data_IF_970539078989
#
_entry.id   IF_970539078989
#
_cell.length_a   1.000
_cell.length_b   1.000
_cell.length_c   1.000
_cell.angle_alpha   90.00
_cell.angle_beta   90.00
_cell.angle_gamma   90.00
#
_symmetry.space_group_name_H-M   'P 1'
#
loop_
_entity.id
_entity.type
_entity.pdbx_description
1 polymer ?
#
# COMPACT_ATOMS: atom_id res chain seq x y z
N UNK A 1 -21.78 22.00 -4.92
CA UNK A 1 -22.00 20.61 -4.76
C UNK A 1 -20.80 20.45 -4.00
N UNK A 2 -20.69 19.75 -2.75
CA UNK A 2 -19.71 19.07 -1.69
C UNK A 2 -19.09 17.66 -2.35
N UNK A 3 -17.99 17.94 -2.54
CA UNK A 3 -17.36 16.70 -2.86
C UNK A 3 -17.38 15.63 -1.89
N UNK A 4 -17.82 14.62 -2.22
CA UNK A 4 -17.70 13.92 -1.21
C UNK A 4 -16.33 13.41 -0.74
N UNK A 5 -16.42 13.28 0.87
CA UNK A 5 -14.78 12.97 1.85
C UNK A 5 -13.94 11.61 0.95
N UNK A 6 -12.86 12.08 1.30
CA UNK A 6 -12.26 10.76 0.03
C UNK A 6 -11.64 9.84 1.38
N UNK A 7 -12.11 8.94 1.24
CA UNK A 7 -11.16 7.75 1.84
C UNK A 7 -10.14 7.45 1.68
N UNK A 8 -8.58 7.25 2.23
CA UNK A 8 -7.72 6.43 2.11
C UNK A 8 -7.41 5.49 2.47
N UNK A 9 -7.25 4.65 2.36
CA UNK A 9 -6.68 3.20 2.47
C UNK A 9 -5.42 3.13 3.48
N UNK A 10 -5.29 2.25 4.61
CA UNK A 10 -3.94 2.03 4.75
C UNK A 10 -3.39 1.08 3.78
N UNK A 11 -2.46 0.16 4.24
CA UNK A 11 -1.71 -0.32 3.34
C UNK A 11 -1.01 -1.33 3.69
N UNK A 12 -0.70 -2.69 3.70
CA UNK A 12 0.24 -3.96 4.17
C UNK A 12 0.66 -4.72 3.01
N UNK A 13 1.85 -4.41 2.53
CA UNK A 13 1.92 -4.92 1.24
C UNK A 13 1.02 -4.58 -0.35
N UNK A 14 1.96 -5.44 -0.91
CA UNK A 14 0.72 -6.01 -2.26
C UNK A 14 0.18 -7.08 -2.79
N UNK A 15 -1.26 -6.95 -3.42
CA UNK A 15 -1.74 -8.26 -3.78
C UNK A 15 -0.61 -8.51 -4.62
N UNK A 16 -0.02 -8.07 -6.04
CA UNK A 16 1.00 -8.05 -7.42
C UNK A 16 2.17 -6.70 -7.29
N UNK A 17 2.68 -7.32 -7.46
CA UNK A 17 3.69 -6.19 -7.90
C UNK A 17 4.71 -6.40 -9.17
N UNK A 18 4.46 -6.07 -10.12
CA UNK A 18 5.20 -6.74 -11.40
C UNK A 18 5.31 -5.88 -12.57
N UNK A 19 5.54 -6.33 -13.98
CA UNK A 19 5.80 -5.39 -14.66
C UNK A 19 4.61 -6.40 -15.98
N UNK A 20 4.14 -5.33 -16.90
CA UNK A 20 3.17 -5.69 -17.90
C UNK A 20 4.04 -6.04 -19.10
N UNK A 21 3.18 -6.37 -20.21
CA UNK A 21 4.28 -6.58 -21.61
C UNK A 21 4.84 -5.67 -22.23
N UNK A 22 4.86 -4.13 -21.65
CA UNK A 22 5.38 -3.25 -22.18
C UNK A 22 6.57 -3.05 -21.19
N UNK A 23 6.85 -3.61 -20.06
CA UNK A 23 7.81 -3.43 -19.41
C UNK A 23 7.78 -2.49 -18.48
N UNK A 24 6.28 -1.77 -18.52
CA UNK A 24 5.56 -0.82 -17.76
C UNK A 24 5.44 -1.66 -16.03
N UNK A 25 5.92 -0.76 -14.75
CA UNK A 25 5.75 -1.17 -13.69
C UNK A 25 4.00 -1.19 -13.56
N UNK A 26 3.80 -2.21 -12.99
CA UNK A 26 2.18 -2.57 -12.03
C UNK A 26 2.01 -2.65 -10.82
N UNK A 27 1.63 -1.98 -10.07
CA UNK A 27 1.28 -2.21 -8.32
C UNK A 27 -0.57 -2.43 -8.34
N UNK A 28 -0.50 -3.39 -7.95
CA UNK A 28 -1.75 -3.99 -7.30
C UNK A 28 -1.44 -3.53 -5.49
N UNK A 29 -1.79 -2.46 -4.69
CA UNK A 29 -1.70 -2.25 -3.33
C UNK A 29 -2.24 -3.07 -2.75
N UNK A 30 -2.36 -3.63 -1.79
CA UNK A 30 -2.98 -4.75 -0.79
C UNK A 30 -3.49 -3.14 0.01
N UNK A 31 -4.41 -2.35 -0.26
CA UNK A 31 -5.26 -1.31 0.17
C UNK A 31 -5.84 -2.21 1.88
N UNK A 32 -6.05 -2.11 2.97
CA UNK A 32 -6.45 -2.37 3.74
C UNK A 32 -7.95 -0.66 4.19
N UNK A 33 -9.03 -1.41 4.67
CA UNK A 33 -10.10 -0.57 5.41
C UNK A 33 -10.02 -0.70 7.24
N UNK A 34 -9.53 -1.65 6.99
CA UNK A 34 -8.97 -1.37 9.14
C UNK A 34 -7.40 -1.56 9.12
N UNK A 35 -6.67 -0.59 9.82
CA UNK A 35 -5.79 -0.53 10.00
C UNK A 35 -4.99 -1.02 11.50
N UNK A 36 -3.98 -1.08 12.09
CA UNK A 36 -3.53 -0.66 13.45
C UNK A 36 -2.91 0.93 13.20
N UNK A 37 -2.41 1.17 11.76
CA UNK A 37 -1.91 2.37 11.74
C UNK A 37 -3.32 3.40 10.78
N UNK A 38 -3.75 4.54 11.89
CA UNK A 38 -4.96 4.93 11.42
C UNK A 38 -4.82 6.22 11.10
N UNK A 39 -4.19 7.24 9.83
CA UNK A 39 -3.41 8.60 9.89
C UNK A 39 -4.57 9.16 9.90
N UNK A 40 -4.71 10.08 10.58
CA UNK A 40 -5.37 11.60 10.87
C UNK A 40 -4.95 12.98 10.37
N UNK A 41 -5.65 13.48 9.76
CA UNK A 41 -4.72 14.94 8.98
C UNK A 41 -5.60 16.13 10.15
N UNK A 42 -4.62 16.79 10.45
CA UNK A 42 -5.22 18.10 10.57
C UNK A 42 -4.60 19.49 10.25
N UNK A 43 -5.57 20.39 9.12
CA UNK A 43 -4.77 21.44 8.63
C UNK A 43 -5.47 22.54 8.93
N UNK A 44 -4.72 23.28 9.21
CA UNK A 44 -4.74 24.52 10.09
C UNK A 44 -4.25 26.00 9.27
N UNK A 45 -4.58 27.05 8.97
CA UNK A 45 -3.81 28.35 8.17
C UNK A 45 -3.10 28.53 9.07
N UNK A 46 -1.85 29.17 8.85
CA UNK A 46 -1.09 29.33 9.66
C UNK A 46 0.27 30.81 8.17
N UNK A 47 0.98 31.18 8.95
CA UNK A 47 1.90 32.41 8.53
C UNK A 47 2.85 31.96 7.49
N UNK A 48 2.96 30.26 7.30
CA UNK A 48 3.90 29.34 6.44
C UNK A 48 3.41 28.13 6.71
N UNK A 49 4.12 27.59 5.05
CA UNK A 49 3.91 26.06 4.83
C UNK A 49 4.29 25.34 5.95
N UNK A 50 4.05 24.21 6.80
CA UNK A 50 4.75 23.63 7.79
C UNK A 50 3.99 22.39 7.83
N UNK A 51 4.60 20.90 7.86
CA UNK A 51 3.91 19.93 8.11
C UNK A 51 5.01 19.23 8.88
N UNK A 52 4.34 17.91 9.88
CA UNK A 52 4.64 17.20 10.69
C UNK A 52 3.52 15.91 10.80
N UNK A 53 4.92 15.19 11.01
CA UNK A 53 4.27 13.86 11.38
C UNK A 53 4.44 12.99 12.66
N UNK A 54 3.48 12.65 13.54
CA UNK A 54 3.32 12.32 14.38
C UNK A 54 4.28 13.86 15.26
N UNK A 55 3.43 14.85 15.11
CA UNK A 55 4.33 16.03 15.70
C UNK A 55 5.96 16.32 15.41
N UNK A 56 6.62 15.90 14.77
CA UNK A 56 7.86 15.95 14.28
C UNK A 56 7.73 16.84 12.94
N UNK A 57 8.52 17.62 12.73
CA UNK A 57 8.54 18.62 11.57
C UNK A 57 9.13 18.02 10.42
N UNK A 58 9.12 17.88 9.13
CA UNK A 58 9.22 17.60 8.19
C UNK A 58 10.07 18.38 7.49
N UNK A 59 11.29 17.89 6.84
CA UNK A 59 12.32 19.02 5.87
C UNK A 59 11.50 19.68 5.10
N UNK A 60 12.01 21.22 4.34
CA UNK A 60 11.36 21.34 3.59
C UNK A 60 11.35 21.05 2.25
N UNK A 61 12.47 19.49 1.87
CA UNK A 61 12.54 19.01 0.91
C UNK A 61 11.64 17.74 1.15
N UNK A 62 10.89 17.76 1.89
CA UNK A 62 10.24 16.01 1.77
C UNK A 62 9.25 15.99 0.75
N UNK A 63 9.41 14.60 0.82
CA UNK A 63 8.17 14.12 -0.82
C UNK A 63 6.52 14.77 -0.16
N UNK A 64 6.00 15.03 0.87
CA UNK A 64 4.63 15.19 1.37
C UNK A 64 4.89 16.63 1.32
N UNK A 65 5.88 17.56 1.44
CA UNK A 65 5.83 19.10 1.27
C UNK A 65 5.88 19.50 -0.15
N UNK A 66 6.96 18.73 -1.05
CA UNK A 66 6.75 18.45 -2.54
C UNK A 66 5.53 18.32 -2.90
N UNK A 67 4.57 17.25 -3.02
CA UNK A 67 3.45 17.07 -3.08
C UNK A 67 2.37 18.23 -2.79
N UNK A 68 2.30 18.44 -2.09
CA UNK A 68 1.65 20.30 -1.52
C UNK A 68 1.61 20.98 -2.67
N UNK A 69 3.18 21.66 -2.98
CA UNK A 69 3.60 22.30 -3.01
C UNK A 69 2.86 22.53 -4.68
N UNK A 70 3.36 20.94 -5.26
CA UNK A 70 2.65 20.31 -6.89
C UNK A 70 1.05 20.83 -6.48
N UNK A 71 0.46 20.67 -5.61
CA UNK A 71 -1.40 21.03 -5.72
C UNK A 71 -1.61 22.14 -5.41
N UNK A 72 -0.66 22.80 -5.02
CA UNK A 72 -0.72 24.36 -5.22
C UNK A 72 -0.46 25.07 -6.23
N UNK A 73 0.25 24.50 -6.92
CA UNK A 73 0.72 25.09 -8.28
C UNK A 73 -0.49 24.79 -9.10
N UNK A 74 -0.79 23.35 -9.21
CA UNK A 74 -1.51 23.05 -10.24
C UNK A 74 -3.28 24.01 -10.18
N UNK A 75 -3.64 23.97 -9.16
CA UNK A 75 -4.38 24.54 -8.45
C UNK A 75 -4.73 26.50 -8.33
N UNK A 76 -3.29 26.63 -8.60
CA UNK A 76 -3.29 28.19 -8.93
C UNK A 76 -3.74 28.96 -7.09
N UNK A 77 -2.89 28.29 -5.95
CA UNK A 77 -2.96 28.65 -4.62
C UNK A 77 -1.38 28.63 -4.07
N UNK A 78 -0.11 28.23 -4.77
CA UNK A 78 1.02 28.76 -4.14
C UNK A 78 1.39 30.06 -3.52
N UNK A 79 1.16 30.83 -4.06
CA UNK A 79 1.88 32.33 -3.32
C UNK A 79 0.45 32.14 -1.85
N UNK A 80 -0.57 31.52 -1.75
CA UNK A 80 -1.14 31.23 -0.39
C UNK A 80 -1.24 29.89 0.08
N UNK A 81 -0.35 28.89 0.03
CA UNK A 81 -0.21 27.79 0.40
C UNK A 81 0.53 27.75 1.98
N UNK A 82 -0.33 28.78 2.63
CA UNK A 82 0.26 29.12 3.99
C UNK A 82 -0.63 28.23 5.22
N UNK A 83 -0.09 27.11 5.23
CA UNK A 83 -1.02 25.76 6.05
C UNK A 83 0.00 25.61 6.98
N UNK A 84 -0.97 24.86 7.79
CA UNK A 84 -0.09 24.00 9.20
C UNK A 84 -0.70 22.54 8.78
N UNK A 85 0.00 21.78 8.75
CA UNK A 85 -0.39 20.12 8.34
C UNK A 85 -0.23 19.39 9.63
N UNK A 86 -0.75 18.33 10.42
CA UNK A 86 -0.27 17.92 11.11
C UNK A 86 -0.98 16.07 10.55
N UNK A 87 -0.08 15.24 10.58
CA UNK A 87 -0.49 14.04 10.08
C UNK A 87 -0.31 12.93 11.52
N UNK A 88 -1.10 12.34 12.27
CA UNK A 88 -0.78 11.31 13.43
C UNK A 88 -1.12 10.08 12.61
N UNK A 89 -0.29 8.56 13.53
CA UNK A 89 -0.42 7.51 12.89
C UNK A 89 0.03 7.10 12.12
N UNK A 90 1.00 7.75 11.32
CA UNK A 90 1.39 7.24 10.37
C UNK A 90 1.61 5.65 10.42
N UNK A 91 2.24 4.92 9.50
CA UNK A 91 2.96 3.61 9.87
C UNK A 91 3.97 3.33 9.91
N UNK A 92 5.09 3.16 10.04
CA UNK A 92 6.53 2.95 10.40
C UNK A 92 7.32 3.12 8.74
N UNK A 93 8.14 3.90 8.76
CA UNK A 93 8.78 3.92 7.52
C UNK A 93 9.89 2.85 6.85
N UNK A 94 9.87 2.68 6.13
CA UNK A 94 10.77 1.72 4.95
C UNK A 94 10.50 0.29 5.49
N UNK A 95 9.31 -0.10 5.48
CA UNK A 95 8.72 -1.00 6.00
C UNK A 95 7.82 -2.01 4.74
N UNK A 96 7.90 -1.06 3.73
CA UNK A 96 7.05 -1.47 2.58
C UNK A 96 5.52 -1.63 3.03
N UNK A 97 4.69 -0.67 4.32
CA UNK A 97 3.48 -0.25 4.63
C UNK A 97 3.04 1.29 3.88
N UNK A 98 4.01 2.00 2.88
CA UNK A 98 3.32 3.11 1.96
C UNK A 98 3.41 4.18 2.90
N UNK A 99 4.23 4.38 3.69
CA UNK A 99 4.21 5.57 4.86
C UNK A 99 4.68 6.71 4.04
N UNK A 100 5.31 6.77 3.20
CA UNK A 100 5.48 8.02 2.53
C UNK A 100 4.21 8.49 1.32
N UNK A 101 3.48 7.35 0.40
CA UNK A 101 2.25 7.74 -0.25
C UNK A 101 1.45 8.09 0.64
N UNK A 102 1.08 7.27 2.21
CA UNK A 102 -0.14 7.56 2.95
C UNK A 102 0.37 8.98 3.48
N UNK A 103 1.08 9.34 3.20
CA UNK A 103 1.71 11.05 4.13
C UNK A 103 1.07 11.89 3.04
N UNK A 104 2.15 11.86 1.63
CA UNK A 104 1.24 12.58 0.65
C UNK A 104 -0.34 12.24 0.80
N UNK A 105 -0.88 11.13 0.41
CA UNK A 105 -2.20 11.13 0.29
C UNK A 105 -3.01 11.95 1.40
N UNK A 106 -3.05 11.36 2.65
CA UNK A 106 -3.13 12.48 3.58
C UNK A 106 -3.55 14.00 3.90
N UNK A 107 -2.11 14.38 3.53
CA UNK A 107 -2.15 15.55 3.31
C UNK A 107 -2.74 16.62 2.28
N UNK A 108 -2.61 15.71 1.11
CA UNK A 108 -3.56 16.29 -0.45
C UNK A 108 -5.24 16.22 0.30
N UNK A 109 -5.48 15.37 0.53
CA UNK A 109 -6.92 14.90 0.71
C UNK A 109 -7.18 15.88 1.81
N UNK A 110 -6.53 16.60 2.73
CA UNK A 110 -6.87 17.44 4.16
C UNK A 110 -6.85 18.97 3.41
N UNK A 111 -6.07 19.11 2.68
CA UNK A 111 -5.88 20.60 1.53
C UNK A 111 -6.97 20.60 0.54
N UNK A 112 -7.38 19.86 0.32
CA UNK A 112 -8.48 19.52 -1.02
C UNK A 112 -9.99 19.80 0.24
N UNK A 113 -9.81 19.03 0.98
CA UNK A 113 -11.51 19.30 2.35
C UNK A 113 -10.84 20.53 2.38
N UNK A 114 -9.99 21.63 3.21
CA UNK A 114 -9.97 22.55 3.77
C UNK A 114 -10.39 23.85 2.35
N UNK A 115 -9.96 23.59 1.49
CA UNK A 115 -9.86 24.14 0.52
C UNK A 115 -11.26 24.28 -0.22
N UNK A 116 -12.02 23.17 -0.24
CA UNK A 116 -13.17 22.90 -0.96
C UNK A 116 -12.64 22.54 -2.52
N UNK A 117 -11.38 22.58 -2.91
CA UNK A 117 -11.21 22.17 -4.05
C UNK A 117 -11.67 20.89 -4.95
N UNK A 118 -11.87 21.28 -5.87
CA UNK A 118 -12.91 20.05 -6.91
C UNK A 118 -11.19 19.43 -7.66
N UNK A 119 -10.92 18.78 -7.06
CA UNK A 119 -9.78 17.70 -7.54
C UNK A 119 -10.21 16.10 -7.23
N UNK A 120 -9.91 15.97 -8.46
CA UNK A 120 -10.31 14.11 -8.30
C UNK A 120 -9.24 13.37 -8.28
N UNK A 121 -9.47 11.86 -7.72
CA UNK A 121 -9.00 10.97 -7.33
C UNK A 121 -7.09 11.13 -8.40
N UNK A 122 -7.76 10.35 -9.15
CA UNK A 122 -6.70 10.43 -10.34
C UNK A 122 -5.51 11.68 -10.85
N UNK A 123 -6.61 13.03 -9.91
CA UNK A 123 -5.46 13.83 -9.96
C UNK A 123 -4.32 14.12 -9.14
N UNK A 124 -5.12 13.87 -7.85
CA UNK A 124 -4.52 13.55 -6.74
C UNK A 124 -3.03 12.26 -6.34
N UNK A 125 -3.71 11.19 -7.39
CA UNK A 125 -2.21 10.07 -7.60
C UNK A 125 -1.70 10.49 -8.47
N UNK A 126 -1.79 11.35 -9.28
CA UNK A 126 -0.64 11.99 -10.82
C UNK A 126 0.64 13.25 -9.85
N UNK A 127 -0.38 13.87 -9.20
CA UNK A 127 0.77 14.30 -8.28
C UNK A 127 1.63 13.91 -7.37
N UNK A 128 0.84 12.71 -6.72
CA UNK A 128 2.01 12.12 -6.20
C UNK A 128 2.81 11.24 -7.19
N UNK A 129 3.09 10.91 -7.64
CA UNK A 129 3.54 9.99 -8.93
C UNK A 129 4.43 10.98 -9.70
N UNK A 130 4.51 12.60 -9.83
CA UNK A 130 5.68 13.36 -10.13
C UNK A 130 6.28 13.81 -9.07
N UNK A 131 6.31 13.14 -7.69
CA UNK A 131 6.84 13.65 -6.37
C UNK A 131 8.29 12.13 -6.18
N UNK A 132 7.24 11.20 -6.41
CA UNK A 132 7.78 9.93 -6.35
C UNK A 132 6.81 8.92 -6.62
N UNK A 133 7.62 7.51 -6.78
CA UNK A 133 6.85 6.01 -6.98
C UNK A 133 6.26 5.87 -6.29
N UNK A 134 4.46 6.28 -6.52
CA UNK A 134 3.73 5.75 -5.24
C UNK A 134 2.39 4.93 -5.48
N UNK A 135 2.08 4.52 -4.41
CA UNK A 135 0.64 3.62 -4.25
C UNK A 135 -0.84 4.20 -4.19
N UNK A 136 -1.05 3.75 -4.98
CA UNK A 136 -2.84 4.11 -4.98
C UNK A 136 -3.80 3.57 -4.08
N UNK A 137 -3.80 4.40 -2.92
CA UNK A 137 -4.89 4.43 -2.15
C UNK A 137 -6.20 4.96 -1.70
N UNK A 138 -6.80 5.52 -2.86
CA UNK A 138 -8.08 6.28 -2.91
C UNK A 138 -9.42 5.29 -2.64
N UNK A 139 -9.20 4.13 -2.91
CA UNK A 139 -10.44 3.06 -3.61
C UNK A 139 -10.20 1.61 -2.05
N UNK A 140 -10.25 1.55 -1.34
CA UNK A 140 -9.55 0.41 -0.62
C UNK A 140 -10.28 -0.71 -0.29
N UNK A 141 -11.70 -0.63 -0.98
CA UNK A 141 -13.07 -1.24 -1.40
C UNK A 141 -12.76 -2.40 -2.97
N UNK A 142 -12.02 -2.06 -3.72
CA UNK A 142 -11.48 -2.37 -4.54
C UNK A 142 -9.72 -2.71 -4.88
N UNK A 143 -9.54 -3.81 -5.85
CA UNK A 143 -8.07 -4.09 -6.26
C UNK A 143 -8.41 -3.39 -7.60
N UNK A 144 -7.10 -2.54 -7.39
CA UNK A 144 -6.57 -1.58 -7.96
C UNK A 144 -5.35 -1.60 -8.75
N UNK A 145 -5.17 -1.64 -10.11
CA UNK A 145 -3.93 -1.82 -10.76
C UNK A 145 -3.66 -0.41 -11.39
N UNK A 146 -2.19 0.27 -10.94
CA UNK A 146 -1.77 1.23 -11.32
C UNK A 146 -0.42 1.37 -11.37
N UNK A 147 0.21 2.47 -12.27
CA UNK A 147 1.32 2.48 -12.91
C UNK A 147 1.85 3.59 -12.07
N UNK A 148 2.98 3.17 -11.03
CA UNK A 148 3.16 4.37 -10.10
C UNK A 148 4.46 5.07 -10.50
N UNK A 149 4.79 5.35 -11.87
CA UNK A 149 5.09 6.43 -12.47
C UNK A 149 4.41 7.26 -13.46
N UNK A 150 2.87 7.35 -13.63
CA UNK A 150 2.60 7.94 -14.73
C UNK A 150 1.13 7.87 -13.57
N UNK A 151 0.94 7.86 -12.83
CA UNK A 151 -0.44 8.11 -12.08
C UNK A 151 -1.79 7.26 -13.02
N UNK A 152 -1.50 6.60 -14.21
CA UNK A 152 -2.39 6.05 -14.50
C UNK A 152 -2.60 4.67 -13.38
N UNK A 153 -4.65 4.50 -13.71
CA UNK A 153 -4.97 3.30 -12.25
C UNK A 153 -6.21 3.24 -13.49
N UNK A 154 -6.19 1.75 -13.34
CA UNK A 154 -7.79 1.13 -13.86
C UNK A 154 -8.33 0.36 -11.93
N UNK A 155 -9.92 0.18 -11.75
CA UNK A 155 -9.95 -0.78 -11.25
C UNK A 155 -10.30 -2.31 -12.23
N UNK A 156 -9.74 -3.09 -11.18
CA UNK A 156 -9.96 -4.19 -11.70
C UNK A 156 -10.81 -5.63 -11.05
N UNK A 157 -11.53 -4.97 -10.08
CA UNK A 157 -12.14 -5.86 -9.12
C UNK A 157 -12.48 -5.35 -7.97
N UNK A 158 -13.91 -5.06 -7.21
CA UNK A 158 -13.66 -5.55 -5.74
C UNK A 158 -12.70 -6.29 -5.17
N UNK A 159 -12.10 -5.65 -4.01
CA UNK A 159 -11.27 -6.42 -2.75
C UNK A 159 -11.81 -7.48 -2.14
N UNK A 160 -11.72 -8.78 -2.04
CA UNK A 160 -12.18 -9.51 -1.12
C UNK A 160 -12.19 -9.23 0.10
N UNK A 161 -13.00 -9.92 1.04
CA UNK A 161 -13.14 -9.98 2.28
C UNK A 161 -12.09 -11.06 3.11
N UNK A 162 -10.54 -9.80 4.04
CA UNK A 162 -10.16 -10.91 3.67
C UNK A 162 -9.60 -10.25 5.22
N UNK A 163 -9.07 -11.19 6.38
CA UNK A 163 -8.17 -10.71 7.58
C UNK A 163 -6.73 -10.85 7.22
N UNK A 164 -5.83 -9.98 6.79
CA UNK A 164 -4.43 -9.70 7.15
C UNK A 164 -3.48 -10.19 8.42
N UNK A 165 -2.76 -11.48 8.62
CA UNK A 165 -2.25 -11.50 9.56
C UNK A 165 -0.83 -11.60 8.88
N UNK A 166 0.11 -10.21 9.49
CA UNK A 166 1.16 -9.80 9.08
C UNK A 166 1.99 -9.59 10.01
N UNK A 167 3.31 -9.66 9.42
CA UNK A 167 4.75 -9.57 10.56
C UNK A 167 5.68 -8.45 10.05
N UNK A 168 6.33 -8.03 10.67
CA UNK A 168 7.51 -6.86 10.33
C UNK A 168 9.22 -8.67 10.48
N UNK A 169 9.40 -9.12 8.96
CA UNK A 169 10.66 -9.91 9.02
C UNK A 169 11.82 -9.42 9.78
N UNK A 170 11.58 -8.59 9.32
CA UNK A 170 13.47 -7.41 9.82
C UNK A 170 13.19 -6.38 10.65
N UNK A 171 12.85 -6.67 12.26
CA UNK A 171 12.45 -4.88 12.65
C UNK A 171 13.67 -4.06 12.60
N UNK A 172 14.46 -4.41 13.09
CA UNK A 172 15.79 -3.22 12.51
C UNK A 172 16.00 -2.86 11.34
N UNK A 173 15.23 -3.76 10.42
CA UNK A 173 15.86 -3.26 8.72
C UNK A 173 15.23 -2.28 8.12
N UNK A 174 15.63 -0.81 7.57
CA UNK A 174 14.46 -0.14 6.70
C UNK A 174 14.96 -0.12 5.41
N UNK A 175 13.94 -0.10 4.79
CA UNK A 175 14.63 -0.35 3.47
C UNK A 175 14.07 0.72 2.20
N UNK A 176 15.22 1.68 2.04
CA UNK A 176 14.70 2.89 0.96
C UNK A 176 13.63 2.38 -0.47
N UNK A 177 13.58 3.29 -0.66
CA UNK A 177 12.39 2.65 -1.92
C UNK A 177 13.09 3.07 -3.10
N UNK A 178 14.54 4.29 -3.21
CA UNK A 178 15.31 4.38 -3.80
C UNK A 178 15.88 3.11 -4.40
N UNK A 179 16.47 2.23 -3.55
CA UNK A 179 17.09 1.12 -3.71
C UNK A 179 16.47 -0.30 -4.31
N UNK A 180 15.18 0.45 -4.24
CA UNK A 180 13.99 -0.85 -5.50
C UNK A 180 14.02 -0.42 -6.83
N UNK A 181 14.28 0.79 -6.68
CA UNK A 181 14.30 0.93 -8.64
C UNK A 181 14.87 -0.22 -9.43
N UNK A 182 15.62 -0.83 -8.63
CA UNK A 182 16.14 -1.37 -10.20
C UNK A 182 15.57 -2.97 -9.89
N UNK A 183 14.58 -3.28 -9.35
CA UNK A 183 13.74 -4.45 -8.96
C UNK A 183 12.86 -4.44 -10.34
N UNK A 184 12.61 -3.47 -11.22
CA UNK A 184 11.75 -3.83 -11.97
C UNK A 184 12.62 -4.43 -13.57
N UNK A 185 13.82 -3.66 -13.59
CA UNK A 185 14.64 -4.68 -14.75
C UNK A 185 14.79 -5.88 -14.21
N UNK A 186 14.95 -6.43 -12.88
CA UNK A 186 15.08 -7.82 -12.35
C UNK A 186 14.12 -8.45 -12.71
N UNK A 187 12.30 -7.89 -13.00
CA UNK A 187 11.44 -8.31 -12.89
C UNK A 187 11.00 -9.34 -14.67
N UNK A 188 11.77 -8.76 -14.90
CA UNK A 188 12.01 -8.56 -17.19
C UNK A 188 11.78 -10.39 -17.27
N UNK A 189 12.79 -11.30 -16.55
CA UNK A 189 12.68 -12.67 -16.83
C UNK A 189 11.14 -13.73 -16.32
N UNK A 190 10.44 -12.32 -15.97
CA UNK A 190 8.91 -13.13 -14.95
C UNK A 190 7.85 -12.25 -15.62
N UNK A 191 8.01 -11.71 -17.04
CA UNK A 191 6.90 -11.04 -17.68
C UNK A 191 5.71 -11.94 -17.71
N UNK A 192 6.09 -13.00 -18.86
CA UNK A 192 5.47 -14.24 -18.47
C UNK A 192 4.22 -14.81 -17.46
N UNK A 193 4.71 -14.89 -16.10
CA UNK A 193 4.29 -15.04 -15.42
C UNK A 193 3.80 -14.07 -14.36
N UNK A 194 4.13 -12.75 -14.88
CA UNK A 194 2.94 -11.77 -14.10
C UNK A 194 2.00 -11.43 -15.10
N UNK A 195 2.37 -12.08 -16.50
CA UNK A 195 0.59 -11.59 -17.03
C UNK A 195 -0.22 -12.57 -16.31
N UNK A 196 0.30 -14.10 -16.24
CA UNK A 196 -1.07 -14.74 -16.22
C UNK A 196 -1.23 -14.76 -14.35
N UNK A 197 -0.82 -13.96 -13.30
CA UNK A 197 -0.99 -13.36 -12.21
C UNK A 197 -2.05 -12.26 -12.10
N UNK A 198 -1.89 -11.44 -13.49
CA UNK A 198 -2.71 -10.27 -13.70
C UNK A 198 -4.31 -11.01 -14.14
N UNK A 199 -3.99 -11.47 -14.99
CA UNK A 199 -5.43 -11.81 -14.92
C UNK A 199 -6.37 -13.32 -14.19
N UNK A 200 -5.34 -13.58 -13.16
CA UNK A 200 -5.56 -14.23 -12.41
C UNK A 200 -6.67 -13.15 -11.46
N UNK A 201 -5.81 -12.13 -11.14
CA UNK A 201 -6.30 -10.96 -10.45
C UNK A 201 -7.94 -10.34 -11.21
N UNK A 202 -8.04 -10.13 -12.49
CA UNK A 202 -9.19 -9.64 -13.17
C UNK A 202 -10.30 -10.72 -13.02
N UNK A 203 -10.25 -11.86 -12.81
CA UNK A 203 -11.19 -12.35 -12.35
C UNK A 203 -12.21 -12.50 -10.99
N UNK A 204 -11.73 -11.80 -10.70
CA UNK A 204 -12.97 -11.18 -9.17
C UNK A 204 -12.58 -12.92 -8.23
N UNK A 205 -12.56 -14.16 -8.88
CA UNK A 205 -12.55 -15.20 -7.85
C UNK A 205 -11.19 -15.42 -7.03
N UNK A 206 -12.26 -15.41 -5.61
CA UNK A 206 -10.97 -15.10 -4.01
C UNK A 206 -10.08 -15.93 -4.21
N UNK A 207 -10.39 -17.27 -4.92
CA UNK A 207 -9.18 -18.49 -4.85
C UNK A 207 -7.96 -17.81 -5.61
N UNK A 208 -8.34 -17.44 -7.12
CA UNK A 208 -7.25 -17.12 -8.36
C UNK A 208 -6.46 -15.89 -7.61
N UNK A 209 -7.65 -14.77 -6.57
CA UNK A 209 -6.93 -13.55 -6.34
C UNK A 209 -5.93 -14.12 -5.00
N UNK A 210 -5.88 -15.01 -4.05
CA UNK A 210 -5.15 -15.69 -3.35
C UNK A 210 -3.91 -16.25 -3.92
N UNK A 211 -4.29 -17.21 -5.10
CA UNK A 211 -3.53 -17.48 -5.53
C UNK A 211 -1.98 -16.44 -6.43
N UNK A 212 -2.88 -15.67 -6.78
CA UNK A 212 -1.80 -14.32 -7.65
C UNK A 212 -1.05 -14.06 -6.74
N UNK A 213 -1.63 -13.35 -5.45
CA UNK A 213 -0.69 -12.82 -4.57
C UNK A 213 0.10 -13.77 -4.12
N UNK A 214 0.04 -14.86 -3.52
CA UNK A 214 1.33 -15.90 -3.31
C UNK A 214 2.04 -15.79 -4.36
N UNK A 215 1.49 -16.28 -5.85
CA UNK A 215 2.03 -16.26 -6.41
C UNK A 215 3.25 -15.25 -7.05
N UNK A 216 2.97 -13.96 -6.72
CA UNK A 216 3.54 -12.74 -6.72
C UNK A 216 4.59 -12.44 -5.95
N UNK A 217 4.27 -12.60 -4.44
CA UNK A 217 4.91 -13.00 -3.13
C UNK A 217 6.53 -13.57 -3.29
N UNK A 218 6.23 -15.04 -4.18
CA UNK A 218 7.20 -15.85 -4.42
C UNK A 218 8.11 -15.47 -5.31
N UNK A 219 7.64 -14.63 -6.67
CA UNK A 219 8.59 -13.83 -7.74
C UNK A 219 9.44 -12.99 -6.53
N UNK A 220 8.37 -11.93 -5.90
CA UNK A 220 9.26 -11.08 -5.14
C UNK A 220 10.21 -11.72 -4.41
N UNK A 221 10.31 -12.93 -3.73
CA UNK A 221 10.79 -12.95 -2.32
C UNK A 221 11.97 -14.24 -3.37
N UNK A 222 12.08 -14.09 -4.81
CA UNK A 222 13.59 -14.74 -5.43
C UNK A 222 14.69 -13.00 -5.52
N UNK A 223 14.00 -11.83 -5.44
CA UNK A 223 14.28 -10.67 -6.01
C UNK A 223 14.86 -9.70 -4.63
N UNK A 224 13.91 -10.32 -3.21
CA UNK A 224 14.36 -9.47 -1.95
C UNK A 224 13.59 -10.76 -1.16
N UNK A 225 15.05 -11.67 -0.73
CA UNK A 225 14.08 -12.83 -0.15
C UNK A 225 13.69 -12.33 1.45
N UNK A 226 12.78 -12.64 2.05
CA UNK A 226 12.35 -12.26 3.32
C UNK A 226 12.69 -14.07 4.69
N UNK A 227 13.09 -13.31 5.88
CA UNK A 227 12.90 -14.49 6.83
C UNK A 227 11.80 -15.26 7.29
N UNK A 228 11.72 -16.24 7.03
CA UNK A 228 10.69 -16.87 7.27
C UNK A 228 9.57 -17.41 6.09
N UNK A 229 9.91 -16.56 4.85
CA UNK A 229 9.28 -16.47 4.25
C UNK A 229 9.11 -18.65 3.46
N UNK A 230 9.87 -19.28 3.25
CA UNK A 230 10.05 -20.31 3.11
C UNK A 230 8.75 -21.31 3.89
N UNK A 231 8.67 -20.73 5.54
CA UNK A 231 8.08 -21.90 6.00
C UNK A 231 6.29 -21.42 6.13
N UNK A 232 6.47 -20.02 5.87
CA UNK A 232 5.24 -19.13 5.67
C UNK A 232 4.16 -20.12 4.29
N UNK A 233 4.95 -20.09 3.26
CA UNK A 233 4.94 -20.47 1.92
C UNK A 233 4.50 -21.76 2.16
N UNK A 234 4.95 -23.12 2.52
CA UNK A 234 4.92 -24.15 2.83
C UNK A 234 3.23 -24.39 3.85
N UNK A 235 3.19 -23.84 4.55
CA UNK A 235 1.97 -23.55 5.41
C UNK A 235 0.82 -23.19 4.59
N UNK A 236 0.71 -22.00 3.99
CA UNK A 236 -0.19 -21.75 2.50
C UNK A 236 -0.30 -22.66 1.64
N UNK A 237 0.52 -23.71 1.46
CA UNK A 237 0.05 -24.74 0.48
C UNK A 237 -0.12 -26.04 1.21
N UNK A 238 -0.25 -26.14 2.46
CA UNK A 238 -0.28 -27.07 3.61
C UNK A 238 -1.88 -26.87 3.41
N UNK A 239 -2.48 -25.55 3.34
CA UNK A 239 -3.67 -25.41 3.86
C UNK A 239 -4.78 -25.01 2.79
N UNK A 240 -4.08 -24.22 1.63
CA UNK A 240 -4.62 -24.86 0.15
C UNK A 240 -5.81 -23.17 -0.06
N UNK A 241 -6.14 -22.66 1.19
CA UNK A 241 -7.20 -21.83 0.88
C UNK A 241 -7.09 -20.49 1.36
N UNK A 242 -5.69 -20.47 1.69
CA UNK A 242 -5.41 -18.83 1.71
C UNK A 242 -4.13 -18.42 1.24
N UNK A 243 -4.09 -17.79 1.50
CA UNK A 243 -3.06 -16.75 0.20
C UNK A 243 -1.60 -15.98 1.17
N UNK A 244 -0.57 -15.62 0.62
CA UNK A 244 0.16 -15.13 0.92
C UNK A 244 0.63 -13.90 0.33
N UNK A 245 0.95 -12.72 1.55
CA UNK A 245 1.34 -11.50 0.65
C UNK A 245 2.74 -10.99 1.60
N UNK A 246 3.32 -9.84 0.55
CA UNK A 246 4.86 -9.75 0.79
C UNK A 246 4.50 -7.85 0.58
N UNK A 247 5.44 -7.14 1.17
CA UNK A 247 5.89 -6.26 0.39
C UNK A 247 6.57 -6.24 -0.37
N UNK A 248 6.97 -5.70 -1.34
CA UNK A 248 7.50 -5.87 -2.26
C UNK A 248 8.76 -4.85 -2.54
N UNK A 249 8.92 -3.69 -1.58
CA UNK A 249 10.25 -2.78 -0.95
C UNK A 249 10.07 -3.00 0.29
N UNK A 250 9.56 -3.78 0.93
CA UNK A 250 9.83 -3.49 2.73
C UNK A 250 9.67 -5.06 3.29
N UNK A 251 9.87 -4.97 4.34
CA UNK A 251 10.43 -6.38 5.16
C UNK A 251 8.75 -6.66 5.85
N UNK A 252 7.65 -6.81 5.35
CA UNK A 252 6.42 -7.17 5.94
C UNK A 252 6.24 -8.37 5.16
N UNK A 253 5.73 -9.39 5.57
CA UNK A 253 5.17 -10.31 5.04
C UNK A 253 3.65 -11.00 5.86
N UNK A 254 2.52 -11.49 5.76
CA UNK A 254 1.26 -11.50 5.64
C UNK A 254 0.36 -12.97 5.16
N UNK A 255 -0.17 -13.77 5.94
CA UNK A 255 -1.18 -14.51 5.58
C UNK A 255 -2.40 -13.93 4.99
N UNK A 256 -3.46 -14.23 3.90
CA UNK A 256 -4.36 -13.17 3.37
C UNK A 256 -5.42 -14.88 4.06
N UNK A 257 -6.29 -14.25 4.94
CA UNK A 257 -7.60 -15.56 5.28
C UNK A 257 -9.09 -14.98 5.14
N UNK A 258 -9.34 -15.36 3.86
CA UNK A 258 -10.80 -14.88 3.52
C UNK A 258 -11.79 -15.17 4.70
N UNK A 259 -12.79 -14.14 4.67
CA UNK A 259 -13.63 -14.00 5.91
C UNK A 259 -15.38 -15.34 5.28
N UNK A 260 -15.59 -15.57 5.91
CA UNK A 260 -15.37 -16.14 7.35
C UNK A 260 -14.19 -16.74 7.44
N UNK A 261 -13.49 -16.68 8.30
CA UNK A 261 -11.79 -17.64 8.81
C UNK A 261 -12.20 -18.84 9.13
N UNK A 262 -11.32 -19.94 8.18
CA UNK A 262 -11.61 -21.57 8.65
C UNK A 262 -10.26 -21.62 10.31
N UNK A 263 -11.18 -22.02 11.31
CA UNK A 263 -11.08 -22.18 12.39
C UNK A 263 -9.70 -23.16 12.57
N UNK A 264 -9.25 -24.40 11.58
CA UNK A 264 -7.87 -24.64 11.67
C UNK A 264 -6.90 -24.14 11.06
N UNK A 265 -7.11 -23.30 9.93
CA UNK A 265 -6.33 -22.13 9.13
C UNK A 265 -5.92 -21.34 10.65
N UNK A 266 -7.03 -20.73 11.34
CA UNK A 266 -6.40 -19.69 12.17
C UNK A 266 -5.47 -20.53 13.76
N UNK A 267 -6.07 -21.52 13.92
CA UNK A 267 -5.08 -22.65 15.02
C UNK A 267 -4.05 -22.60 14.07
N UNK A 268 -3.48 -23.47 13.38
CA UNK A 268 -2.41 -23.48 12.48
C UNK A 268 -1.21 -22.14 12.19
N UNK A 269 -1.73 -21.23 12.04
CA UNK A 269 -1.08 -19.63 11.75
C UNK A 269 -0.81 -19.04 13.03
N UNK A 270 -1.84 -19.10 14.55
CA UNK A 270 -1.30 -19.49 15.77
C UNK A 270 -0.15 -19.70 15.98
N UNK A 271 -0.45 -21.03 15.92
CA UNK A 271 0.50 -21.96 16.04
C UNK A 271 2.17 -21.62 15.57
N UNK A 272 2.09 -21.17 14.16
CA UNK A 272 2.90 -20.77 13.27
C UNK A 272 3.68 -19.49 13.97
N UNK A 273 2.90 -19.08 14.31
CA UNK A 273 3.40 -17.01 14.90
C UNK A 273 4.12 -17.68 16.59
N UNK A 274 3.50 -18.43 17.09
CA UNK A 274 3.82 -18.88 18.55
C UNK A 274 4.98 -19.93 18.66
N UNK A 275 5.55 -21.01 17.32
CA UNK A 275 6.80 -21.64 17.54
C UNK A 275 7.31 -21.45 16.80
N UNK A 276 7.64 -20.87 15.34
CA UNK A 276 8.43 -19.97 14.28
C UNK A 276 9.05 -19.04 14.86
N UNK A 277 8.17 -18.18 15.22
CA UNK A 277 8.15 -16.28 15.09
C UNK A 277 8.25 -16.32 16.44
N UNK A 278 7.62 -16.36 16.85
CA UNK A 278 7.89 -16.43 18.88
C UNK A 278 7.26 -14.70 19.05
N UNK A 279 6.69 -13.96 18.19
CA UNK A 279 5.93 -12.69 18.41
C UNK A 279 4.13 -12.85 17.91
N UNK A 280 3.52 -11.77 17.92
CA UNK A 280 1.96 -11.86 17.61
C UNK A 280 1.99 -10.83 16.39
N UNK A 281 0.98 -11.72 15.46
CA UNK A 281 0.86 -11.12 14.19
C UNK A 281 0.16 -9.28 14.55
N UNK A 282 0.15 -8.71 13.34
CA UNK A 282 -0.71 -7.24 13.36
C UNK A 282 -1.68 -7.76 12.20
N UNK A 283 -2.80 -7.33 12.58
CA UNK A 283 -4.01 -7.39 12.12
C UNK A 283 -4.33 -6.44 11.09
N UNK A 284 -4.58 -7.24 10.00
CA UNK A 284 -5.43 -5.56 8.90
C UNK A 284 -6.63 -6.55 8.52
N UNK A 285 -7.39 -5.84 7.57
CA UNK A 285 -8.60 -6.19 7.12
C UNK A 285 -9.18 -5.50 5.85
N UNK A 286 -9.42 -5.94 4.80
CA UNK A 286 -9.90 -5.93 3.14
C UNK A 286 -11.31 -5.84 3.00
N UNK A 287 -11.58 -5.41 1.99
CA UNK A 287 -13.37 -5.39 1.46
C UNK A 287 -13.86 -4.23 2.39
N UNK A 288 -15.46 -4.81 2.38
CA UNK A 288 -16.26 -3.80 2.73
C UNK A 288 -16.08 -2.93 4.29
N UNK A 289 -16.14 -2.08 4.68
CA UNK A 289 -16.62 -1.53 6.22
C UNK A 289 -18.12 -1.35 6.56
N UNK A 290 -17.99 -3.13 7.22
CA UNK A 290 -19.25 -3.11 8.09
C UNK A 290 -19.56 -1.73 9.40
#
# INVERSE_FOLDING_TARGET
MVNPPLSIGGKVGEWVQGIDKTGAPVIYSLTVTRSPFNPRTFVDRSDALSVLIDHEPLEDHSKTRRAILELANAYGFAHDCKYRIVICGSPPRGKGLGSSSIDMASALVGLREERALNVSKTDLYKIMCKVERSDYLFDPQFIVAANPLDGTHTVVTRAPDCSVLAWDTEPEKSVKTEAAMHLDSRRKPYEREYCDIFKMMATGDISLILRAATRSAELNDRLLPKVGFEAARKLVKELGHIGLVSAHTGTWLGFLLPRPIDADALLRISEFFAHCLKREPTRFETGEIC
#
